data_IF_488352620146
#
_entry.id   IF_488352620146
#
_cell.length_a   1.000
_cell.length_b   1.000
_cell.length_c   1.000
_cell.angle_alpha   90.00
_cell.angle_beta   90.00
_cell.angle_gamma   90.00
#
_symmetry.space_group_name_H-M   'P 1'
#
loop_
_entity.id
_entity.type
_entity.pdbx_description
1 polymer ?
#
# COMPACT_ATOMS: atom_id res chain seq x y z
N UNK A 1 -34.69 0.69 -0.06
CA UNK A 1 -33.10 1.05 0.33
C UNK A 1 -33.45 2.54 1.25
N UNK A 2 -34.32 2.85 1.75
CA UNK A 2 -34.46 4.07 2.48
C UNK A 2 -33.63 3.71 3.99
N UNK A 3 -33.47 2.36 4.40
CA UNK A 3 -33.45 2.08 5.80
C UNK A 3 -32.74 2.86 6.45
N UNK A 4 -31.15 3.33 6.25
CA UNK A 4 -29.90 3.25 7.01
C UNK A 4 -29.97 4.61 7.93
N UNK A 5 -30.14 5.60 7.49
CA UNK A 5 -31.00 7.22 7.24
C UNK A 5 -32.12 7.01 8.45
N UNK A 6 -33.06 6.23 7.94
CA UNK A 6 -33.94 6.25 9.06
C UNK A 6 -33.96 5.49 10.01
N UNK A 7 -32.76 4.86 9.88
CA UNK A 7 -32.50 3.86 11.25
C UNK A 7 -31.45 4.94 12.30
N UNK A 8 -30.70 5.75 11.74
CA UNK A 8 -29.99 7.04 12.47
C UNK A 8 -31.12 7.61 12.47
N UNK A 9 -32.35 8.26 12.16
CA UNK A 9 -32.40 8.84 12.47
C UNK A 9 -34.18 8.58 13.65
N UNK A 10 -33.93 7.00 13.79
CA UNK A 10 -34.74 6.20 15.50
C UNK A 10 -33.38 6.39 16.35
N UNK A 11 -32.57 6.12 16.11
CA UNK A 11 -31.74 6.26 17.46
C UNK A 11 -31.25 6.71 18.14
N UNK A 12 -31.55 6.87 19.90
CA UNK A 12 -30.87 7.66 20.80
C UNK A 12 -30.05 8.86 20.58
N UNK A 13 -29.96 10.18 21.12
CA UNK A 13 -28.83 10.98 20.72
C UNK A 13 -27.44 10.41 21.37
N UNK A 14 -27.77 10.02 22.19
CA UNK A 14 -26.20 8.98 23.38
C UNK A 14 -25.71 8.35 22.45
N UNK A 15 -26.79 7.32 21.87
CA UNK A 15 -25.77 6.49 20.77
C UNK A 15 -24.97 7.33 19.29
N UNK A 16 -25.96 8.35 18.84
CA UNK A 16 -25.39 8.80 17.93
C UNK A 16 -23.87 9.87 18.05
N UNK A 17 -24.36 10.35 19.35
CA UNK A 17 -23.03 10.49 20.09
C UNK A 17 -21.55 10.17 20.62
N UNK A 18 -22.07 9.04 21.10
CA UNK A 18 -20.81 7.50 21.44
C UNK A 18 -20.54 7.33 20.16
N UNK A 19 -21.06 7.32 18.71
CA UNK A 19 -20.57 6.82 17.51
C UNK A 19 -19.73 7.85 17.00
N UNK A 20 -19.50 9.23 17.60
CA UNK A 20 -19.23 10.10 16.63
C UNK A 20 -17.80 10.21 17.55
N UNK A 21 -17.74 9.74 18.74
CA UNK A 21 -16.95 9.90 19.61
C UNK A 21 -15.78 8.59 19.30
N UNK A 22 -15.82 7.32 19.17
CA UNK A 22 -15.37 5.88 18.65
C UNK A 22 -14.82 6.49 17.33
N UNK A 23 -15.66 7.08 15.89
CA UNK A 23 -15.00 7.55 14.77
C UNK A 23 -13.84 8.07 15.36
N UNK A 24 -13.60 9.66 15.74
CA UNK A 24 -12.73 10.53 15.63
C UNK A 24 -11.93 9.77 16.95
N UNK A 25 -11.68 9.05 17.70
CA UNK A 25 -10.64 8.61 18.29
C UNK A 25 -10.01 7.02 17.11
N UNK A 26 -11.02 6.25 16.80
CA UNK A 26 -10.16 5.78 15.71
C UNK A 26 -9.62 6.31 14.18
N UNK A 27 -10.06 7.57 13.89
CA UNK A 27 -9.25 8.15 12.73
C UNK A 27 -8.02 8.88 13.53
N UNK A 28 -8.23 9.93 14.78
CA UNK A 28 -7.15 10.00 15.51
C UNK A 28 -5.96 8.73 15.81
N UNK A 29 -6.31 7.96 15.98
CA UNK A 29 -4.91 6.63 16.42
C UNK A 29 -4.33 6.25 15.21
N UNK A 30 -5.03 6.50 13.82
CA UNK A 30 -4.41 5.88 12.74
C UNK A 30 -3.64 6.70 11.85
N UNK A 31 -4.24 8.33 12.11
CA UNK A 31 -3.44 9.65 11.79
C UNK A 31 -2.40 9.72 12.34
N UNK A 32 -2.52 9.65 14.03
CA UNK A 32 -1.10 9.75 14.84
C UNK A 32 0.14 8.38 13.93
N UNK A 33 -0.27 6.95 13.73
CA UNK A 33 0.21 6.30 13.18
C UNK A 33 1.21 6.64 11.82
N UNK A 34 0.30 6.95 10.69
CA UNK A 34 0.05 6.97 9.82
C UNK A 34 1.16 8.67 9.50
N UNK A 35 1.38 9.27 9.95
CA UNK A 35 2.12 10.84 10.20
C UNK A 35 3.60 10.27 10.06
N UNK A 36 4.11 9.81 11.05
CA UNK A 36 6.08 8.89 11.45
C UNK A 36 5.92 8.57 10.28
N UNK A 37 5.39 7.81 10.03
CA UNK A 37 5.45 6.71 8.94
C UNK A 37 6.17 6.99 7.61
N UNK A 38 5.04 8.13 7.39
CA UNK A 38 4.91 8.71 6.12
C UNK A 38 6.51 9.64 5.92
N UNK A 39 6.19 10.32 7.30
CA UNK A 39 8.13 11.28 7.70
C UNK A 39 8.93 10.56 7.56
N UNK A 40 9.27 9.11 7.50
CA UNK A 40 10.12 8.55 7.81
C UNK A 40 10.41 7.56 6.52
N UNK A 41 9.59 7.17 5.84
CA UNK A 41 9.43 7.17 4.19
C UNK A 41 10.19 7.93 3.62
N UNK A 42 9.56 9.08 3.41
CA UNK A 42 10.00 10.34 3.08
C UNK A 42 11.80 10.60 3.00
N UNK A 43 11.81 11.00 4.50
CA UNK A 43 13.47 10.89 5.08
C UNK A 43 14.31 10.34 4.07
N UNK A 44 13.98 8.87 4.47
CA UNK A 44 14.83 7.84 3.32
C UNK A 44 14.43 7.17 1.83
N UNK A 45 13.53 7.98 1.38
CA UNK A 45 13.43 8.46 -0.28
C UNK A 45 14.42 8.48 -1.25
N UNK A 46 15.85 9.61 -1.27
CA UNK A 46 16.89 9.57 -1.35
C UNK A 46 17.97 8.20 -1.42
N UNK A 47 18.13 7.52 -0.12
CA UNK A 47 19.10 6.36 0.36
C UNK A 47 18.16 5.49 -1.10
N UNK A 48 16.87 5.27 -0.67
CA UNK A 48 16.04 3.98 -1.15
C UNK A 48 16.24 4.13 -2.32
N UNK A 49 16.34 5.26 -3.23
CA UNK A 49 16.54 5.49 -4.54
C UNK A 49 18.10 5.27 -4.96
N UNK A 50 19.18 5.66 -4.37
CA UNK A 50 20.64 5.51 -4.79
C UNK A 50 21.10 4.15 -4.37
N UNK A 51 20.50 3.47 -3.45
CA UNK A 51 20.85 2.65 -3.15
C UNK A 51 20.71 1.22 -3.64
N UNK A 52 19.29 1.62 -4.34
CA UNK A 52 18.35 0.42 -5.17
C UNK A 52 18.82 0.36 -6.77
N UNK A 53 19.40 1.21 -7.22
CA UNK A 53 20.08 1.31 -8.25
C UNK A 53 21.30 0.89 -8.27
N UNK A 54 22.55 1.31 -7.18
CA UNK A 54 23.61 0.37 -6.67
C UNK A 54 23.66 -0.96 -6.88
N UNK A 55 22.59 -1.47 -6.11
CA UNK A 55 22.26 -2.92 -5.94
C UNK A 55 21.50 -3.79 -7.39
N UNK A 56 20.87 -2.92 -8.36
CA UNK A 56 20.61 -3.35 -9.29
C UNK A 56 22.03 -3.62 -10.12
N UNK A 57 22.33 -2.23 -10.15
CA UNK A 57 23.58 -2.28 -10.93
C UNK A 57 24.64 -3.60 -10.89
N UNK A 58 24.59 -4.19 -9.36
CA UNK A 58 25.57 -4.88 -8.97
C UNK A 58 24.80 -6.36 -9.70
N UNK A 59 23.40 -6.87 -9.42
CA UNK A 59 23.26 -7.55 -9.66
C UNK A 59 23.11 -7.74 -11.54
N UNK A 60 23.02 -7.14 -12.49
CA UNK A 60 23.36 -6.80 -13.74
C UNK A 60 24.68 -7.26 -14.09
N UNK A 61 25.94 -6.66 -12.81
CA UNK A 61 26.97 -7.17 -13.21
C UNK A 61 27.51 -8.82 -12.72
N UNK A 62 26.51 -9.27 -11.87
CA UNK A 62 26.87 -10.70 -11.70
C UNK A 62 26.25 -11.55 -12.75
N UNK A 63 24.93 -10.75 -12.95
CA UNK A 63 24.02 -11.36 -14.54
C UNK A 63 25.06 -11.87 -15.31
N UNK A 64 25.61 -11.48 -16.15
CA UNK A 64 26.70 -11.06 -16.97
C UNK A 64 27.53 -11.81 -16.77
N UNK A 65 28.39 -11.76 -15.61
CA UNK A 65 29.80 -12.59 -15.01
C UNK A 65 29.00 -14.22 -15.06
N UNK A 66 27.76 -14.49 -14.53
CA UNK A 66 27.36 -15.87 -14.61
C UNK A 66 27.34 -16.06 -16.18
N UNK A 67 26.57 -15.52 -17.15
CA UNK A 67 26.63 -15.55 -18.34
C UNK A 67 27.72 -15.82 -19.22
N UNK A 68 28.61 -15.13 -18.83
CA UNK A 68 30.05 -14.89 -19.86
C UNK A 68 30.73 -16.72 -18.85
N UNK A 69 30.39 -16.75 -17.58
CA UNK A 69 31.33 -18.35 -17.28
C UNK A 69 30.49 -19.64 -17.96
N UNK A 70 29.17 -19.25 -18.10
CA UNK A 70 28.34 -20.20 -19.40
C UNK A 70 28.88 -20.32 -20.36
N UNK A 71 29.60 -19.39 -21.17
CA UNK A 71 29.82 -18.83 -22.66
C UNK A 71 30.88 -19.75 -22.50
N UNK A 72 32.36 -19.23 -21.63
CA UNK A 72 33.43 -19.92 -21.62
C UNK A 72 33.89 -21.16 -21.05
N UNK A 73 32.95 -21.44 -20.60
CA UNK A 73 32.58 -23.02 -20.26
C UNK A 73 32.03 -23.54 -21.52
N UNK A 74 31.23 -23.35 -22.04
CA UNK A 74 30.62 -23.86 -23.39
C UNK A 74 31.51 -23.42 -25.06
N UNK A 75 32.52 -22.89 -24.68
CA UNK A 75 33.55 -22.71 -25.63
C UNK A 75 34.75 -23.25 -25.46
N UNK A 76 35.44 -23.92 -24.13
CA UNK A 76 36.46 -24.55 -23.73
C UNK A 76 35.84 -26.04 -23.59
N UNK A 77 34.55 -26.61 -23.87
CA UNK A 77 34.68 -27.78 -24.01
C UNK A 77 34.56 -28.42 -25.55
N UNK A 78 34.39 -27.07 -26.81
CA UNK A 78 34.34 -27.05 -27.96
C UNK A 78 35.95 -27.53 -28.30
N UNK A 79 36.78 -26.89 -27.43
CA UNK A 79 38.10 -27.12 -27.84
C UNK A 79 38.77 -28.38 -27.20
N UNK A 80 39.49 -28.90 -28.28
CA UNK A 80 39.55 -30.60 -27.68
C UNK A 80 40.96 -30.58 -27.44
N UNK A 81 40.86 -30.78 -26.04
CA UNK A 81 41.89 -30.70 -24.92
C UNK A 81 41.18 -32.16 -23.64
N UNK A 82 41.33 -33.66 -23.76
CA UNK A 82 40.75 -34.68 -23.09
C UNK A 82 40.65 -34.24 -21.61
N UNK A 83 41.69 -33.41 -21.24
CA UNK A 83 42.29 -33.61 -19.77
C UNK A 83 40.65 -32.20 -19.21
N UNK A 84 40.74 -31.40 -19.98
CA UNK A 84 39.90 -30.79 -19.72
C UNK A 84 38.35 -30.27 -20.12
N UNK A 85 38.06 -31.48 -21.31
CA UNK A 85 36.74 -31.50 -21.26
C UNK A 85 35.73 -32.70 -19.78
N UNK A 86 36.82 -33.50 -18.68
CA UNK A 86 35.76 -33.71 -18.02
C UNK A 86 35.80 -32.89 -17.20
N UNK A 87 36.19 -31.70 -16.32
CA UNK A 87 36.07 -30.67 -15.86
C UNK A 87 35.33 -29.28 -16.23
N UNK A 88 35.10 -29.21 -17.83
CA UNK A 88 34.28 -28.88 -18.35
C UNK A 88 32.62 -28.82 -18.17
N UNK A 89 32.88 -30.11 -18.28
CA UNK A 89 31.64 -30.94 -18.45
C UNK A 89 30.59 -30.89 -17.37
N UNK A 90 31.41 -30.88 -16.17
CA UNK A 90 31.27 -30.73 -14.64
C UNK A 90 30.05 -28.70 -14.44
N UNK A 91 30.67 -27.84 -14.98
CA UNK A 91 30.31 -26.87 -14.93
C UNK A 91 29.68 -26.82 -16.22
N UNK A 92 29.31 -26.86 -17.36
CA UNK A 92 28.15 -27.04 -18.15
C UNK A 92 27.32 -27.47 -17.73
N UNK A 93 26.99 -28.80 -17.04
CA UNK A 93 26.21 -29.52 -16.45
C UNK A 93 24.84 -28.65 -15.19
N UNK A 94 25.79 -27.69 -14.60
CA UNK A 94 25.27 -26.76 -13.75
C UNK A 94 24.14 -25.72 -14.48
N UNK A 95 22.99 -26.02 -13.33
CA UNK A 95 21.81 -25.07 -14.38
C UNK A 95 22.16 -23.58 -13.76
N UNK A 96 22.71 -23.12 -14.36
CA UNK A 96 23.37 -22.00 -14.67
C UNK A 96 21.74 -20.62 -14.53
N UNK A 97 20.83 -21.42 -14.92
CA UNK A 97 19.31 -20.59 -15.14
C UNK A 97 19.00 -20.83 -13.36
N UNK A 98 19.06 -21.41 -12.84
CA UNK A 98 18.50 -22.02 -11.41
C UNK A 98 19.32 -21.54 -10.46
N UNK A 99 21.04 -21.16 -10.72
CA UNK A 99 22.29 -20.44 -9.94
C UNK A 99 22.01 -19.01 -9.89
N UNK A 100 21.76 -18.23 -11.31
CA UNK A 100 21.28 -17.12 -11.73
C UNK A 100 19.87 -16.64 -10.80
N UNK A 101 18.77 -17.53 -10.75
CA UNK A 101 17.66 -17.28 -9.98
C UNK A 101 17.98 -16.35 -8.56
N UNK A 102 19.09 -17.77 -8.43
CA UNK A 102 18.68 -17.92 -6.49
C UNK A 102 20.37 -16.71 -5.99
N UNK A 103 20.90 -16.79 -6.89
CA UNK A 103 21.86 -15.72 -6.79
C UNK A 103 20.58 -14.11 -6.78
N UNK A 104 20.18 -14.21 -8.09
CA UNK A 104 19.60 -12.73 -7.75
C UNK A 104 18.19 -12.40 -6.78
N UNK A 105 17.88 -13.92 -6.07
CA UNK A 105 16.55 -13.64 -5.53
C UNK A 105 17.27 -13.29 -4.12
N UNK A 106 18.57 -13.90 -3.59
CA UNK A 106 18.86 -13.86 -2.32
C UNK A 106 19.74 -12.36 -2.15
N UNK A 107 20.33 -11.81 -3.29
CA UNK A 107 21.01 -10.47 -3.16
C UNK A 107 20.59 -8.95 -3.22
N UNK A 108 19.03 -9.19 -2.31
CA UNK A 108 18.09 -8.06 -2.85
C UNK A 108 17.98 -7.53 -1.55
N UNK A 109 19.07 -7.14 -0.38
CA UNK A 109 18.69 -6.80 1.41
C UNK A 109 18.37 -5.34 0.67
N UNK A 110 18.30 -4.36 0.22
CA UNK A 110 18.01 -3.50 -0.29
C UNK A 110 16.44 -3.08 -0.53
N UNK A 111 16.52 -4.15 -1.41
CA UNK A 111 14.82 -4.09 -1.67
C UNK A 111 13.82 -4.37 -0.50
N UNK A 112 14.67 -5.71 0.20
CA UNK A 112 14.11 -6.42 1.69
C UNK A 112 13.69 -5.56 2.29
N UNK A 113 14.82 -4.49 2.64
CA UNK A 113 14.61 -3.47 3.56
C UNK A 113 13.65 -2.46 3.38
N UNK A 114 13.43 -2.15 2.24
CA UNK A 114 12.52 -1.29 1.03
C UNK A 114 11.14 -1.99 1.56
N UNK A 115 11.10 -2.67 1.28
CA UNK A 115 9.24 -3.58 1.66
C UNK A 115 9.31 -3.57 2.95
N UNK A 116 9.94 -4.14 3.54
CA UNK A 116 9.78 -3.78 5.30
C UNK A 116 9.54 -2.38 5.71
N UNK A 117 10.01 -1.58 4.98
CA UNK A 117 9.75 -0.03 5.27
C UNK A 117 7.99 0.46 5.22
N UNK A 118 7.90 0.31 4.02
CA UNK A 118 6.95 0.46 3.11
C UNK A 118 5.28 -0.08 3.28
N UNK A 119 5.91 -1.65 3.10
CA UNK A 119 4.72 -2.37 3.05
C UNK A 119 3.98 -2.19 4.39
N UNK A 120 3.83 -1.54 5.74
CA UNK A 120 3.08 -1.55 6.70
C UNK A 120 2.26 -0.14 6.54
N UNK A 121 3.01 0.77 5.73
CA UNK A 121 2.04 1.79 5.49
C UNK A 121 0.98 1.61 4.29
N UNK A 122 1.18 0.97 3.80
CA UNK A 122 0.63 0.50 2.24
C UNK A 122 -0.47 -0.57 3.09
N UNK A 123 -0.92 -1.28 3.71
CA UNK A 123 -1.48 -1.96 4.44
C UNK A 123 -3.08 -1.38 5.30
N UNK A 124 -1.92 -0.30 6.35
CA UNK A 124 -2.63 0.85 6.57
C UNK A 124 -3.69 1.67 6.20
N UNK A 125 -3.08 1.96 4.80
CA UNK A 125 -4.07 2.26 3.89
C UNK A 125 -5.06 1.98 3.31
N UNK A 126 -5.06 0.55 2.86
CA UNK A 126 -5.88 -0.22 2.51
C UNK A 126 -7.44 -0.75 3.36
N UNK A 127 -6.46 -0.86 4.18
CA UNK A 127 -7.86 -0.54 6.02
C UNK A 127 -8.28 0.50 5.77
N UNK A 128 -7.66 1.36 5.71
CA UNK A 128 -8.26 3.17 5.78
C UNK A 128 -9.08 3.32 4.59
N UNK A 129 -9.18 2.63 3.20
CA UNK A 129 -10.11 2.61 2.24
C UNK A 129 -11.20 1.62 2.65
N UNK A 130 -10.89 0.87 2.98
CA UNK A 130 -12.00 -0.06 3.41
C UNK A 130 -12.91 0.59 4.52
N UNK A 131 -12.49 1.13 5.67
CA UNK A 131 -13.33 2.04 6.12
C UNK A 131 -13.95 2.81 6.05
N UNK A 132 -13.52 3.57 5.46
CA UNK A 132 -13.58 5.49 4.77
C UNK A 132 -15.27 4.48 4.11
N UNK A 133 -14.90 3.49 3.11
CA UNK A 133 -16.21 3.15 2.25
C UNK A 133 -17.38 2.34 2.77
N UNK A 134 -17.12 2.01 3.50
CA UNK A 134 -18.38 1.06 4.91
C UNK A 134 -19.00 2.10 5.68
N UNK A 135 -18.06 3.17 6.27
CA UNK A 135 -18.36 4.58 6.89
C UNK A 135 -19.67 5.45 5.72
N UNK A 136 -19.51 5.60 4.29
CA UNK A 136 -19.96 6.54 3.77
C UNK A 136 -21.22 5.63 3.21
N UNK A 137 -21.06 4.11 3.27
CA UNK A 137 -22.47 3.30 2.78
C UNK A 137 -23.14 3.50 4.05
N UNK A 138 -22.99 3.42 4.97
CA UNK A 138 -23.84 3.53 6.55
C UNK A 138 -24.71 4.32 7.08
N UNK A 139 -23.41 5.72 6.87
CA UNK A 139 -23.92 6.97 7.26
C UNK A 139 -25.00 8.12 6.31
N UNK A 140 -24.51 7.80 4.99
CA UNK A 140 -25.22 8.46 3.45
C UNK A 140 -25.85 8.06 3.08
N UNK A 141 -27.56 8.60 2.89
CA UNK A 141 -28.60 7.67 1.93
C UNK A 141 -28.32 7.79 0.41
N UNK A 142 -27.65 8.46 -0.29
CA UNK A 142 -26.91 8.99 -1.57
C UNK A 142 -25.65 9.25 -1.42
N UNK A 143 -24.70 8.39 -1.50
CA UNK A 143 -23.31 9.28 -1.55
C UNK A 143 -22.32 9.16 -2.94
N UNK A 144 -23.41 9.14 -3.96
CA UNK A 144 -22.76 8.35 -4.83
C UNK A 144 -21.39 9.34 -5.14
N UNK A 145 -21.14 10.28 -5.02
CA UNK A 145 -20.09 11.12 -5.10
C UNK A 145 -18.51 10.66 -4.62
N UNK A 146 -19.09 10.41 -3.13
CA UNK A 146 -18.37 10.21 -2.25
C UNK A 146 -17.75 9.16 -2.57
N UNK A 147 -18.66 7.54 -2.31
CA UNK A 147 -18.75 6.44 -2.58
C UNK A 147 -17.79 5.97 -4.28
N UNK A 148 -17.82 6.96 -4.83
CA UNK A 148 -16.90 6.69 -6.11
C UNK A 148 -15.75 7.38 -6.03
N UNK A 149 -15.58 8.38 -5.23
CA UNK A 149 -14.20 8.89 -5.37
C UNK A 149 -13.46 7.65 -3.80
N UNK A 150 -14.42 7.83 -2.83
CA UNK A 150 -13.94 6.23 -2.38
C UNK A 150 -12.86 5.01 -3.00
N UNK A 151 -13.80 4.45 -3.90
CA UNK A 151 -13.49 3.36 -4.90
C UNK A 151 -12.14 3.57 -5.69
N UNK A 152 -12.29 4.73 -6.55
CA UNK A 152 -11.34 5.21 -6.77
C UNK A 152 -10.04 5.13 -6.13
N UNK A 153 -10.00 5.83 -5.01
CA UNK A 153 -8.83 5.43 -4.01
C UNK A 153 -8.25 3.97 -3.73
N UNK A 154 -9.17 3.37 -3.19
CA UNK A 154 -8.82 2.10 -3.11
C UNK A 154 -8.54 1.50 -4.54
N UNK A 155 -9.27 1.34 -5.35
CA UNK A 155 -8.37 0.76 -6.92
C UNK A 155 -6.87 1.44 -7.23
N UNK A 156 -6.86 2.53 -6.79
CA UNK A 156 -5.00 3.44 -7.00
C UNK A 156 -4.55 2.24 -5.94
N UNK A 157 -5.10 2.18 -4.74
CA UNK A 157 -3.90 1.97 -3.72
C UNK A 157 -4.01 0.37 -3.83
N UNK A 158 -4.56 -0.56 -4.39
CA UNK A 158 -4.40 -1.67 -4.98
C UNK A 158 -3.60 -1.84 -6.05
N UNK A 159 -3.74 -1.11 -7.12
CA UNK A 159 -2.67 -1.03 -8.48
C UNK A 159 -1.32 -1.05 -7.65
N UNK A 160 -1.08 0.21 -6.93
CA UNK A 160 0.40 0.61 -6.41
C UNK A 160 1.00 -0.52 -5.17
N UNK A 161 -0.29 -1.28 -4.72
CA UNK A 161 0.10 -2.46 -3.92
C UNK A 161 0.71 -4.08 -4.60
N UNK A 162 0.02 -4.00 -5.87
CA UNK A 162 0.18 -4.62 -6.77
C UNK A 162 1.42 -4.66 -7.56
N UNK A 163 1.85 -3.16 -7.93
CA UNK A 163 3.33 -3.00 -8.40
C UNK A 163 4.26 -3.21 -7.52
N UNK A 164 4.13 -3.14 -6.13
CA UNK A 164 5.06 -3.57 -5.48
C UNK A 164 5.52 -4.86 -4.84
N UNK A 165 4.72 -5.93 -5.74
CA UNK A 165 4.85 -7.41 -5.80
C UNK A 165 5.41 -7.51 -7.04
N UNK A 166 4.94 -6.99 -8.52
CA UNK A 166 5.09 -7.22 -9.56
C UNK A 166 6.45 -6.83 -10.01
N UNK A 167 6.69 -5.32 -9.93
CA UNK A 167 8.05 -4.30 -10.39
C UNK A 167 8.75 -4.40 -9.70
N UNK A 168 10.05 -4.52 -10.10
CA UNK A 168 11.09 -4.30 -9.23
C UNK A 168 12.10 -3.15 -9.52
N UNK A 169 10.79 -1.95 -9.29
CA UNK A 169 11.74 -0.81 -8.83
C UNK A 169 10.36 0.18 -8.28
N UNK A 170 11.22 0.59 -6.93
CA UNK A 170 10.00 1.00 -5.60
C UNK A 170 9.75 2.18 -5.98
N UNK A 171 8.36 2.18 -6.04
CA UNK A 171 7.37 3.56 -6.38
C UNK A 171 7.04 4.54 -5.00
N UNK A 172 8.03 4.68 -4.79
CA UNK A 172 7.56 5.56 -2.89
C UNK A 172 7.34 6.70 -3.57
N UNK A 173 7.54 7.72 -4.36
CA UNK A 173 6.65 8.87 -4.67
C UNK A 173 5.40 8.82 -5.12
N UNK A 174 4.73 7.79 -5.76
CA UNK A 174 3.53 7.13 -5.82
C UNK A 174 3.03 7.00 -4.37
N UNK A 175 3.10 5.81 -3.86
CA UNK A 175 2.81 5.58 -2.52
C UNK A 175 3.05 6.97 -1.77
N UNK A 176 3.81 7.53 -1.40
CA UNK A 176 3.58 9.37 -0.50
C UNK A 176 2.67 10.20 -1.30
N UNK A 177 2.60 10.21 -2.37
CA UNK A 177 1.44 11.20 -3.19
C UNK A 177 -0.33 10.65 -2.62
N UNK A 178 -0.11 9.30 -2.49
CA UNK A 178 -1.48 8.46 -2.54
C UNK A 178 -1.42 8.37 -1.32
N UNK A 179 -0.64 8.15 -0.32
CA UNK A 179 -0.72 8.28 1.51
C UNK A 179 -1.70 9.90 1.75
N UNK A 180 -1.02 11.09 1.31
CA UNK A 180 -0.96 12.49 1.56
C UNK A 180 -2.78 12.63 1.15
N UNK A 181 -3.03 12.27 -0.43
CA UNK A 181 -4.67 12.64 -0.87
C UNK A 181 -5.10 11.29 -0.35
N UNK A 182 -5.02 10.36 0.21
CA UNK A 182 -5.67 9.62 1.02
C UNK A 182 -6.06 9.98 2.48
N UNK A 183 -5.39 10.50 3.29
CA UNK A 183 -4.85 10.89 4.57
C UNK A 183 -6.33 12.54 4.50
N UNK A 184 -5.78 13.18 3.65
CA UNK A 184 -6.77 14.26 3.16
C UNK A 184 -8.40 14.38 3.05
N UNK A 185 -8.29 13.14 1.99
CA UNK A 185 -10.00 12.73 2.11
C UNK A 185 -10.44 12.23 2.94
N UNK A 186 -9.71 11.53 3.82
CA UNK A 186 -10.40 10.44 5.01
C UNK A 186 -10.67 11.80 5.88
N UNK A 187 -9.57 12.94 6.38
CA UNK A 187 -9.92 14.08 7.18
C UNK A 187 -11.04 14.74 6.83
N UNK A 188 -10.97 14.81 5.62
CA UNK A 188 -12.45 15.41 4.73
C UNK A 188 -13.94 14.38 4.97
N UNK A 189 -13.68 13.46 4.82
CA UNK A 189 -14.35 12.49 5.62
C UNK A 189 -15.69 12.94 6.22
N UNK A 190 -14.35 12.57 7.44
CA UNK A 190 -14.61 12.61 9.21
C UNK A 190 -15.54 13.73 9.10
N UNK A 191 -14.98 14.79 8.96
CA UNK A 191 -15.45 16.38 8.95
C UNK A 191 -17.11 16.46 8.51
N UNK A 192 -16.69 15.65 7.32
CA UNK A 192 -18.55 15.72 6.39
C UNK A 192 -19.65 14.57 7.43
N UNK A 193 -18.58 13.26 7.73
CA UNK A 193 -19.92 12.82 9.15
C UNK A 193 -20.37 13.11 10.12
N UNK A 194 -19.30 14.10 10.61
CA UNK A 194 -19.75 14.46 11.95
C UNK A 194 -20.48 15.75 11.68
N UNK A 195 -20.44 16.77 10.85
CA UNK A 195 -21.32 17.97 10.59
C UNK A 195 -22.88 16.88 9.93
N UNK A 196 -22.58 15.81 9.64
CA UNK A 196 -24.13 15.35 9.11
C UNK A 196 -24.75 14.69 10.73
N UNK A 197 -24.15 14.35 11.02
CA UNK A 197 -24.56 13.25 12.61
C UNK A 197 -24.56 14.73 13.14
N UNK A 198 -23.72 15.89 13.50
CA UNK A 198 -24.61 17.15 13.81
C UNK A 198 -25.94 17.49 13.61
N UNK A 199 -26.35 17.63 12.15
CA UNK A 199 -27.20 18.43 11.77
C UNK A 199 -28.60 17.37 12.14
N UNK A 200 -28.20 15.85 11.68
CA UNK A 200 -29.11 14.64 12.30
C UNK A 200 -29.76 15.16 13.82
N UNK A 201 -28.77 15.61 14.89
CA UNK A 201 -28.66 15.74 16.32
C UNK A 201 -29.72 16.97 16.14
N UNK A 202 -29.38 17.86 15.72
CA UNK A 202 -29.78 19.30 15.74
C UNK A 202 -31.67 19.38 15.13
N UNK A 203 -31.90 18.54 14.38
CA UNK A 203 -32.87 18.58 13.95
C UNK A 203 -33.86 17.94 14.33
N UNK A 204 -33.10 16.86 15.14
CA UNK A 204 -34.66 16.11 15.97
C UNK A 204 -34.69 16.75 17.36
N UNK A 205 -33.61 18.15 17.71
CA UNK A 205 -34.20 18.87 18.82
C UNK A 205 -35.22 20.17 19.18
N UNK A 206 -35.17 20.32 17.79
CA UNK A 206 -36.02 21.26 16.80
C UNK A 206 -37.03 20.33 16.35
N UNK A 207 -36.93 19.24 16.04
CA UNK A 207 -38.97 18.45 16.43
C UNK A 207 -39.31 18.28 17.80
N UNK A 208 -38.51 17.58 17.96
CA UNK A 208 -38.64 17.29 19.39
C UNK A 208 -39.41 18.67 20.35
N UNK A 209 -38.83 19.56 19.95
CA UNK A 209 -39.49 21.24 20.75
C UNK A 209 -40.69 21.78 19.77
N UNK A 210 -40.78 21.03 18.43
CA UNK A 210 -42.49 21.95 18.41
C UNK A 210 -43.27 20.46 18.47
N UNK A 211 -43.02 19.19 18.36
CA UNK A 211 -43.81 18.26 19.20
C UNK A 211 -44.67 18.68 20.33
N UNK A 212 -44.07 18.78 21.63
CA UNK A 212 -43.99 19.26 22.69
C UNK A 212 -45.12 20.48 23.29
N UNK A 213 -45.10 21.35 22.32
CA UNK A 213 -46.31 22.37 21.97
C UNK A 213 -47.54 21.96 20.89
#
# INVERSE_FOLDING_TARGET
RAQSLDYLLNQDKWVLLTISVTLILIYYSIFSICIPMMKDIHSKHNYFNENFKQENEKLKILEQKVYKLKQIAKDNLNMYNPVCQQCWSLICDLDFDYITLHLLENNKPIKKYYNDTLSPLQHIFMIICVVNTISIIWIFRKPFRLFVLSNIFLIISLSIHGEFFISNTPNIYYTLINSILLFLFSMFLLLKILMTLLFIVHYRMIQNILNNE
#
